data_IF_915395964837
#
_entry.id   IF_915395964837
#
_cell.length_a   1.000
_cell.length_b   1.000
_cell.length_c   1.000
_cell.angle_alpha   90.00
_cell.angle_beta   90.00
_cell.angle_gamma   90.00
#
_symmetry.space_group_name_H-M   'P 1'
#
loop_
_entity.id
_entity.type
_entity.pdbx_description
1 polymer ?
#
# COMPACT_ATOMS: atom_id res chain seq x y z
N UNK A 1 11.79 3.22 -21.01
CA UNK A 1 10.88 3.46 -20.09
C UNK A 1 9.77 3.04 -20.80
N UNK A 2 8.40 2.41 -20.82
CA UNK A 2 6.90 2.69 -21.09
C UNK A 2 6.50 4.31 -20.48
N UNK A 3 6.23 4.95 -20.94
CA UNK A 3 5.79 5.85 -20.87
C UNK A 3 4.02 5.79 -20.40
N UNK A 4 3.53 5.37 -19.17
CA UNK A 4 2.34 5.05 -18.83
C UNK A 4 1.01 6.78 -18.67
N UNK A 5 1.88 7.97 -18.98
CA UNK A 5 1.06 8.82 -18.95
C UNK A 5 0.05 9.00 -19.68
N UNK A 6 -1.30 9.33 -19.03
CA UNK A 6 -2.62 9.25 -20.10
C UNK A 6 -2.28 10.69 -21.14
N UNK A 7 -1.76 11.42 -20.52
CA UNK A 7 -1.45 12.82 -21.03
C UNK A 7 -0.45 13.96 -20.93
N UNK A 8 0.11 14.55 -22.42
CA UNK A 8 1.30 15.46 -21.98
C UNK A 8 1.52 16.39 -20.97
N UNK A 9 2.28 16.42 -20.04
CA UNK A 9 2.42 17.37 -18.93
C UNK A 9 1.99 17.50 -17.67
N UNK A 10 1.43 16.16 -17.33
CA UNK A 10 1.28 15.25 -16.17
C UNK A 10 1.86 15.08 -15.72
N UNK A 11 1.96 15.03 -13.76
CA UNK A 11 3.24 15.14 -13.72
C UNK A 11 3.17 13.51 -12.36
N UNK A 12 4.18 12.87 -12.43
CA UNK A 12 4.14 11.50 -11.90
C UNK A 12 4.65 12.26 -10.25
N UNK A 13 4.11 10.77 -9.25
CA UNK A 13 3.90 11.11 -7.82
C UNK A 13 2.64 10.81 -7.54
N UNK A 14 2.73 9.93 -6.40
CA UNK A 14 1.86 9.19 -6.18
C UNK A 14 1.25 9.83 -3.90
N UNK A 15 2.53 10.13 -3.70
CA UNK A 15 2.49 9.88 -2.56
C UNK A 15 2.94 11.86 -1.94
N UNK A 16 1.93 12.09 -0.90
CA UNK A 16 2.42 13.46 -0.78
C UNK A 16 1.95 13.65 1.18
N UNK A 17 2.72 14.76 1.83
CA UNK A 17 2.34 15.01 2.95
C UNK A 17 2.47 16.88 2.60
N UNK A 18 1.27 17.52 3.39
CA UNK A 18 1.48 19.30 3.03
C UNK A 18 0.71 19.68 4.02
N UNK A 19 0.84 20.91 3.94
CA UNK A 19 0.11 22.31 4.76
C UNK A 19 -1.21 22.53 3.79
N UNK A 20 -2.18 22.72 3.89
CA UNK A 20 -3.46 23.79 3.21
C UNK A 20 -3.09 24.46 3.33
N UNK A 21 -2.91 25.46 2.25
CA UNK A 21 -2.54 26.88 2.33
C UNK A 21 -3.80 28.24 1.67
N UNK A 22 -4.66 27.66 1.07
CA UNK A 22 -6.11 27.48 0.01
C UNK A 22 -7.02 26.64 0.29
N UNK A 23 -8.26 26.79 0.47
CA UNK A 23 -9.60 26.34 0.73
C UNK A 23 -10.96 26.83 -0.23
N UNK A 24 -11.03 25.75 -1.31
CA UNK A 24 -12.68 26.13 -1.85
C UNK A 24 -13.65 26.23 -1.06
N UNK A 25 -14.13 27.42 -2.04
CA UNK A 25 -15.63 27.61 -1.08
C UNK A 25 -16.77 26.64 -1.34
N UNK A 26 -16.44 25.49 -1.38
CA UNK A 26 -17.38 24.50 -1.16
C UNK A 26 -16.82 23.18 -0.24
N UNK A 27 -15.56 23.42 0.30
CA UNK A 27 -14.77 22.14 1.18
C UNK A 27 -15.29 22.75 2.67
N UNK A 28 -15.49 22.06 3.12
CA UNK A 28 -15.43 22.07 4.60
C UNK A 28 -14.99 21.40 5.45
N UNK A 29 -14.45 20.25 5.44
CA UNK A 29 -13.29 19.35 5.56
C UNK A 29 -12.67 19.67 6.42
N UNK A 30 -11.62 21.01 5.70
CA UNK A 30 -10.49 21.35 5.70
C UNK A 30 -10.21 22.67 6.25
N UNK A 31 -9.25 23.16 6.96
CA UNK A 31 -9.04 24.43 6.93
C UNK A 31 -7.38 24.98 6.65
N UNK A 32 -7.32 25.92 6.60
CA UNK A 32 -5.89 27.01 6.25
C UNK A 32 -4.91 26.42 7.40
N UNK A 33 -3.91 25.76 7.10
CA UNK A 33 -2.97 25.44 8.21
C UNK A 33 -3.05 24.26 8.61
N UNK A 34 -3.73 23.23 7.90
CA UNK A 34 -3.97 22.12 8.39
C UNK A 34 -3.27 21.24 8.06
N UNK A 35 -2.48 20.03 8.33
CA UNK A 35 -1.57 19.29 7.70
C UNK A 35 -2.26 17.78 7.29
N UNK A 36 -2.32 17.40 6.42
CA UNK A 36 -2.55 16.36 5.05
C UNK A 36 -1.70 15.47 5.03
N UNK A 37 -2.09 14.49 4.50
CA UNK A 37 -0.90 13.76 3.69
C UNK A 37 -2.17 12.46 2.77
N UNK A 38 -1.77 12.16 1.57
CA UNK A 38 -2.57 11.42 0.93
C UNK A 38 -1.85 10.78 -0.26
N UNK A 39 -2.70 9.53 -1.19
CA UNK A 39 -2.67 9.32 -2.36
C UNK A 39 -3.22 10.21 -3.54
N UNK A 40 -2.41 10.20 -4.46
CA UNK A 40 -2.78 10.95 -5.53
C UNK A 40 -2.88 9.78 -6.73
N UNK A 41 -4.04 10.04 -7.88
CA UNK A 41 -3.31 9.20 -9.29
C UNK A 41 -2.21 10.40 -9.84
N UNK A 42 -1.04 9.96 -9.77
CA UNK A 42 -0.04 10.63 -10.49
C UNK A 42 -0.01 10.08 -11.61
N UNK A 43 0.31 11.40 -12.53
CA UNK A 43 0.59 11.84 -14.20
C UNK A 43 -0.77 11.56 -14.63
N UNK A 44 -2.47 11.72 -13.82
CA UNK A 44 -3.62 12.29 -13.95
C UNK A 44 -3.60 13.60 -13.56
N UNK A 45 -4.66 14.19 -14.95
CA UNK A 45 -4.84 15.78 -14.74
C UNK A 45 -5.84 15.83 -13.50
N UNK A 46 -6.95 15.04 -12.98
CA UNK A 46 -7.95 15.10 -11.86
C UNK A 46 -7.07 15.57 -10.75
N UNK A 47 -7.64 16.33 -9.93
CA UNK A 47 -7.35 15.98 -8.64
C UNK A 47 -7.60 15.02 -7.91
N UNK A 48 -7.97 14.53 -7.02
CA UNK A 48 -8.17 13.49 -5.63
C UNK A 48 -8.01 14.40 -4.24
N UNK A 49 -9.21 13.79 -3.57
CA UNK A 49 -9.97 13.89 -2.72
C UNK A 49 -10.31 13.33 -1.23
N UNK A 50 -9.52 12.44 -1.71
CA UNK A 50 -9.44 11.40 -0.27
C UNK A 50 -8.04 11.23 0.57
N UNK A 51 -7.84 12.22 1.29
CA UNK A 51 -7.37 12.73 2.34
C UNK A 51 -7.03 12.42 3.93
N UNK A 52 -6.06 12.30 4.26
CA UNK A 52 -5.79 11.90 6.12
C UNK A 52 -4.99 13.04 6.61
N UNK A 53 -6.13 13.43 7.64
CA UNK A 53 -5.45 14.75 8.84
C UNK A 53 -3.73 13.89 9.21
N UNK A 54 -3.09 14.70 9.67
CA UNK A 54 -1.82 14.31 10.02
C UNK A 54 -2.00 15.56 11.16
N UNK A 55 -1.65 14.72 12.40
CA UNK A 55 -1.42 15.27 13.72
C UNK A 55 0.07 15.40 13.79
N UNK A 56 0.64 16.27 13.68
CA UNK A 56 2.15 16.63 13.33
C UNK A 56 2.80 15.84 15.37
N UNK A 57 2.44 16.49 15.83
CA UNK A 57 3.01 16.06 17.32
C UNK A 57 2.77 14.43 17.57
N UNK A 58 2.31 13.45 16.59
CA UNK A 58 1.76 11.64 16.65
C UNK A 58 3.14 10.93 15.41
N UNK A 59 2.83 12.11 14.47
CA UNK A 59 3.00 11.87 13.16
C UNK A 59 3.96 12.67 12.35
N UNK A 60 5.62 12.78 12.28
CA UNK A 60 6.36 14.17 11.28
C UNK A 60 5.78 14.06 10.03
N UNK A 61 5.95 15.08 9.34
CA UNK A 61 5.78 15.02 7.78
C UNK A 61 6.32 13.99 6.89
N UNK A 62 7.66 14.14 6.76
CA UNK A 62 8.26 13.09 6.02
C UNK A 62 7.85 11.52 6.22
N UNK A 63 7.29 11.21 7.43
CA UNK A 63 6.48 9.91 7.86
C UNK A 63 5.23 9.83 7.20
N UNK A 64 4.66 11.02 7.18
CA UNK A 64 3.02 11.17 6.71
C UNK A 64 3.06 10.95 5.42
N UNK A 65 4.04 11.72 4.34
CA UNK A 65 4.42 11.51 3.01
C UNK A 65 4.40 9.57 2.69
N UNK A 66 4.99 8.96 3.55
CA UNK A 66 4.89 7.66 3.82
C UNK A 66 3.79 6.88 3.73
N UNK A 67 2.41 7.53 3.97
CA UNK A 67 1.75 7.08 4.34
C UNK A 67 0.42 6.62 3.05
N UNK A 68 0.76 7.57 1.77
CA UNK A 68 -0.81 7.34 0.49
C UNK A 68 -0.85 6.00 0.23
N UNK A 69 -0.04 5.52 -0.55
CA UNK A 69 0.09 4.61 -1.19
C UNK A 69 0.00 3.13 -0.53
N UNK A 70 1.06 3.30 1.17
CA UNK A 70 0.47 2.50 1.31
C UNK A 70 -0.68 1.56 2.33
N UNK A 71 -1.45 2.53 2.80
CA UNK A 71 -2.45 2.35 3.27
C UNK A 71 -3.61 2.18 2.59
N UNK A 72 -3.65 2.80 1.59
CA UNK A 72 -4.67 2.52 0.16
C UNK A 72 -4.36 0.90 -0.25
N UNK A 73 -3.63 0.87 -0.46
CA UNK A 73 -2.73 -0.46 -1.07
C UNK A 73 -2.67 -1.86 -0.25
N UNK A 74 -2.44 -1.96 1.01
CA UNK A 74 -2.84 -2.31 2.23
C UNK A 74 -4.19 -2.62 2.61
N UNK A 75 -5.04 -1.86 2.68
CA UNK A 75 -6.67 -1.59 3.00
C UNK A 75 -7.23 -2.42 1.73
N UNK A 76 -6.98 -1.96 0.40
CA UNK A 76 -7.88 -3.11 -0.89
C UNK A 76 -6.96 -4.14 -0.54
N UNK A 77 -5.95 -5.03 -0.13
CA UNK A 77 -5.04 -5.96 -0.45
C UNK A 77 -6.25 -6.74 0.85
N UNK A 78 -6.08 -6.54 1.76
CA UNK A 78 -7.01 -7.09 2.88
C UNK A 78 -8.53 -7.31 2.61
N UNK A 79 -9.49 -6.45 2.07
CA UNK A 79 -10.21 -6.59 1.61
C UNK A 79 -10.50 -7.82 0.53
N UNK A 80 -9.58 -7.64 -0.72
CA UNK A 80 -9.70 -8.69 -1.56
C UNK A 80 -9.27 -10.43 -0.61
N UNK A 81 -8.60 -10.09 -0.17
CA UNK A 81 -7.97 -11.12 0.67
C UNK A 81 -9.51 -12.12 1.51
N UNK A 82 -10.59 -11.00 1.70
CA UNK A 82 -12.08 -11.32 2.26
C UNK A 82 -11.62 -10.78 3.82
N UNK A 83 -10.80 -9.86 4.50
CA UNK A 83 -10.05 -9.47 5.88
C UNK A 83 -11.52 -8.28 5.94
N UNK A 84 -11.90 -8.30 6.94
CA UNK A 84 -13.07 -7.17 7.20
C UNK A 84 -12.06 -6.46 8.14
N UNK A 85 -12.41 -4.70 8.02
CA UNK A 85 -11.12 -4.20 8.34
C UNK A 85 -12.30 -3.07 9.38
N UNK A 86 -12.40 -3.19 10.60
CA UNK A 86 -13.41 -2.67 11.30
C UNK A 86 -12.69 -1.78 12.20
N UNK A 87 -13.02 -0.54 13.48
CA UNK A 87 -12.67 0.04 14.40
C UNK A 87 -12.67 -1.67 15.49
N UNK A 88 -13.13 -2.28 15.71
CA UNK A 88 -13.33 -3.51 17.02
C UNK A 88 -12.78 -5.11 16.12
N UNK A 89 -11.87 -5.07 15.15
CA UNK A 89 -11.61 -5.90 14.47
C UNK A 89 -9.54 -5.79 14.59
N UNK A 90 -9.57 -4.25 14.92
CA UNK A 90 -8.06 -3.87 14.57
C UNK A 90 -7.18 -4.00 16.22
N UNK A 91 -7.53 -4.81 16.73
CA UNK A 91 -7.11 -4.62 18.55
C UNK A 91 -6.00 -5.88 18.31
N UNK A 92 -4.85 -5.07 18.15
CA UNK A 92 -3.43 -5.43 18.53
C UNK A 92 -2.89 -5.80 19.62
N UNK A 93 -4.01 -5.73 20.66
CA UNK A 93 -3.68 -6.08 22.09
C UNK A 93 -3.77 -7.66 22.99
N UNK A 94 -3.39 -8.44 21.74
CA UNK A 94 -3.43 -9.93 22.18
C UNK A 94 -2.57 -10.12 20.74
N UNK A 95 -1.70 -11.63 21.31
CA UNK A 95 -0.89 -12.07 20.22
C UNK A 95 -1.38 -12.44 18.96
N UNK A 96 -2.33 -12.45 18.79
CA UNK A 96 -3.72 -13.05 18.03
C UNK A 96 -3.51 -12.24 16.25
N UNK A 97 -2.87 -10.68 16.22
CA UNK A 97 -2.51 -9.83 15.13
C UNK A 97 -3.74 -9.32 14.78
N UNK A 98 -3.81 -8.57 13.92
CA UNK A 98 -4.89 -7.45 13.07
C UNK A 98 -6.32 -8.37 12.65
N UNK A 99 -7.38 -8.43 13.20
CA UNK A 99 -8.30 -9.14 13.27
C UNK A 99 -8.71 -10.76 12.97
N UNK A 100 -8.06 -10.68 14.12
CA UNK A 100 -8.06 -12.50 14.60
C UNK A 100 -7.10 -13.47 13.46
N UNK A 101 -6.10 -12.48 12.65
CA UNK A 101 -5.23 -13.09 11.70
C UNK A 101 -3.61 -12.89 12.12
N UNK A 102 -2.81 -14.19 12.09
CA UNK A 102 -1.52 -14.02 12.64
C UNK A 102 -0.64 -13.76 11.33
N UNK A 103 -0.13 -12.49 11.35
CA UNK A 103 0.82 -12.35 9.81
C UNK A 103 2.08 -12.66 9.99
N UNK A 104 2.47 -13.66 9.14
CA UNK A 104 3.84 -14.00 9.07
C UNK A 104 4.84 -13.23 7.47
N UNK A 105 5.33 -13.11 7.75
CA UNK A 105 6.20 -12.52 6.32
C UNK A 105 7.22 -13.30 5.88
N UNK A 106 7.88 -13.40 5.25
CA UNK A 106 9.49 -13.87 3.97
C UNK A 106 10.01 -12.43 3.31
N UNK A 107 11.19 -12.55 4.44
CA UNK A 107 11.86 -10.90 4.08
C UNK A 107 13.43 -11.34 4.12
N UNK A 108 14.33 -10.66 3.62
CA UNK A 108 16.02 -10.49 4.09
C UNK A 108 15.96 -10.63 5.28
N UNK A 109 17.24 -11.82 5.84
CA UNK A 109 16.94 -11.38 7.77
C UNK A 109 17.33 -10.19 7.92
N UNK A 110 17.90 -9.47 7.60
CA UNK A 110 18.35 -7.93 8.20
C UNK A 110 16.90 -7.21 8.40
N UNK A 111 15.73 -7.42 7.66
CA UNK A 111 14.91 -6.76 8.20
C UNK A 111 13.62 -7.40 9.21
N UNK A 112 13.85 -8.57 9.38
CA UNK A 112 13.29 -9.43 10.23
C UNK A 112 12.74 -8.73 11.88
N UNK A 113 13.41 -7.63 11.96
CA UNK A 113 13.10 -6.81 13.43
C UNK A 113 11.97 -5.72 12.99
N UNK A 114 12.45 -5.26 11.47
CA UNK A 114 11.94 -4.39 11.25
C UNK A 114 9.83 -5.48 11.25
N UNK A 115 10.12 -6.41 10.12
CA UNK A 115 8.60 -6.39 10.02
C UNK A 115 7.94 -7.11 11.23
N UNK A 116 8.89 -8.12 12.26
CA UNK A 116 8.07 -8.05 13.42
C UNK A 116 7.76 -6.53 14.09
N UNK A 117 8.24 -5.74 14.02
CA UNK A 117 7.70 -4.70 14.75
C UNK A 117 6.11 -4.35 14.23
N UNK A 118 6.29 -4.39 12.93
CA UNK A 118 4.68 -3.95 12.59
C UNK A 118 3.55 -5.48 12.39
N UNK A 119 4.09 -6.03 13.19
CA UNK A 119 3.07 -7.08 13.57
C UNK A 119 3.13 -8.40 12.95
N UNK A 120 4.02 -8.76 12.56
CA UNK A 120 4.60 -9.76 11.74
C UNK A 120 4.92 -11.07 13.03
N UNK A 121 4.34 -12.19 13.29
CA UNK A 121 4.27 -13.09 14.59
C UNK A 121 5.54 -13.75 14.12
N UNK A 122 6.09 -14.07 12.93
CA UNK A 122 7.14 -14.72 12.71
C UNK A 122 7.65 -13.92 10.94
N UNK A 123 9.29 -13.98 11.25
CA UNK A 123 9.73 -13.50 9.73
C UNK A 123 10.35 -14.95 9.19
N UNK A 124 10.53 -15.03 7.92
CA UNK A 124 11.18 -15.73 7.16
C UNK A 124 12.28 -15.84 5.85
N UNK A 125 13.10 -16.23 6.10
CA UNK A 125 14.57 -16.61 4.48
C UNK A 125 13.53 -16.81 3.29
N UNK A 126 13.56 -17.89 3.97
CA UNK A 126 12.47 -18.93 2.82
C UNK A 126 11.81 -19.97 3.73
N UNK A 127 11.31 -21.00 3.19
CA UNK A 127 9.98 -21.76 3.53
C UNK A 127 9.40 -21.47 4.60
N UNK A 128 7.96 -21.44 4.47
CA UNK A 128 6.80 -20.96 5.79
C UNK A 128 6.10 -22.28 5.64
N UNK A 129 6.06 -23.34 4.87
CA UNK A 129 4.95 -24.47 5.29
C UNK A 129 5.04 -25.14 6.15
N UNK A 130 6.29 -25.69 6.67
CA UNK A 130 6.32 -26.66 7.60
C UNK A 130 5.73 -25.60 9.41
N UNK A 131 5.79 -24.17 8.96
CA UNK A 131 5.76 -23.44 10.06
C UNK A 131 3.69 -23.21 10.24
N UNK A 132 3.40 -23.78 9.14
CA UNK A 132 1.91 -23.37 8.62
C UNK A 132 1.74 -24.95 8.94
N UNK A 133 1.68 -25.95 8.62
CA UNK A 133 1.09 -26.90 9.22
C UNK A 133 0.76 -27.24 7.49
N UNK A 134 0.98 -26.73 6.67
CA UNK A 134 -0.28 -26.58 5.27
C UNK A 134 -1.11 -26.39 5.04
N UNK A 135 -1.63 -25.30 6.46
CA UNK A 135 -2.53 -24.52 6.46
C UNK A 135 -2.88 -23.12 5.99
N UNK A 136 -1.55 -22.79 5.33
CA UNK A 136 -2.13 -21.10 4.77
C UNK A 136 -2.82 -21.23 3.69
N UNK A 137 -4.13 -20.35 4.25
CA UNK A 137 -5.16 -20.29 2.77
C UNK A 137 -5.41 -18.82 2.32
N UNK A 138 -4.22 -17.56 2.55
CA UNK A 138 -4.80 -16.42 2.72
C UNK A 138 -3.01 -15.94 2.07
N UNK A 139 -2.55 -15.27 1.31
CA UNK A 139 -1.52 -15.38 0.65
C UNK A 139 -1.62 -13.58 0.06
N UNK A 140 -1.00 -12.34 0.54
CA UNK A 140 -0.32 -11.63 0.06
C UNK A 140 0.88 -11.04 -0.78
N UNK A 141 1.19 -11.31 -2.07
CA UNK A 141 2.44 -10.78 -2.66
C UNK A 141 2.96 -9.59 -2.82
N UNK A 142 4.02 -9.19 -1.94
CA UNK A 142 4.20 -7.97 -2.30
C UNK A 142 5.51 -7.83 -3.44
N UNK A 143 5.60 -8.80 -3.85
CA UNK A 143 6.69 -8.78 -4.91
C UNK A 143 6.36 -9.39 -6.35
N UNK A 144 5.41 -10.33 -6.50
CA UNK A 144 4.63 -10.47 -7.77
C UNK A 144 5.80 -10.90 -8.74
N UNK A 145 6.86 -11.30 -8.84
CA UNK A 145 7.76 -12.21 -9.21
C UNK A 145 7.33 -13.51 -9.84
N UNK A 146 8.03 -14.01 -10.87
CA UNK A 146 7.11 -15.85 -11.44
C UNK A 146 7.78 -16.73 -10.16
N UNK A 147 9.07 -15.98 -9.53
CA UNK A 147 9.55 -16.75 -8.39
C UNK A 147 9.18 -16.52 -7.34
N UNK A 148 8.23 -15.38 -6.42
CA UNK A 148 7.32 -15.54 -5.24
C UNK A 148 6.28 -15.92 -5.61
N UNK A 149 5.51 -15.99 -6.98
CA UNK A 149 4.50 -16.52 -6.82
C UNK A 149 4.29 -18.10 -6.65
N UNK A 150 5.45 -18.55 -6.78
CA UNK A 150 6.08 -20.22 -6.94
C UNK A 150 6.18 -20.07 -5.47
N UNK A 151 6.81 -19.74 -4.96
CA UNK A 151 7.10 -19.55 -2.98
C UNK A 151 5.42 -19.35 -2.43
N UNK A 152 4.52 -18.27 -3.24
CA UNK A 152 3.32 -18.14 -2.29
C UNK A 152 2.65 -20.09 -2.84
N UNK A 153 2.86 -20.54 -3.81
CA UNK A 153 1.46 -21.70 -4.84
C UNK A 153 2.26 -22.72 -3.88
N UNK A 154 3.50 -22.52 -3.29
CA UNK A 154 4.48 -24.05 -2.67
C UNK A 154 3.58 -24.01 -1.30
N UNK A 155 3.56 -22.89 -0.60
CA UNK A 155 3.64 -22.77 0.75
C UNK A 155 1.74 -22.60 1.24
N UNK A 156 1.04 -22.45 0.03
CA UNK A 156 -0.54 -22.96 -0.26
C UNK A 156 -0.91 -23.87 0.18
N UNK A 157 -2.15 -23.93 1.19
CA UNK A 157 -2.51 -25.23 1.38
C UNK A 157 -3.08 -26.07 0.27
N UNK A 158 -2.84 -27.26 0.20
CA UNK A 158 -4.12 -28.17 -0.44
C UNK A 158 -4.71 -28.48 -0.92
N UNK A 159 -5.64 -27.61 -0.43
CA UNK A 159 -7.06 -27.11 -0.75
C UNK A 159 -7.47 -25.89 -0.93
N UNK A 160 -6.39 -25.19 -1.66
CA UNK A 160 -6.04 -23.89 -1.65
C UNK A 160 -6.28 -22.59 -1.14
N UNK A 161 -6.65 -21.77 -1.99
CA UNK A 161 -6.88 -20.53 -0.70
C UNK A 161 -7.04 -18.70 -2.04
N UNK A 162 -7.09 -18.20 -1.28
CA UNK A 162 -7.03 -17.03 -1.73
C UNK A 162 -5.15 -16.33 -1.78
N UNK A 163 -4.99 -15.71 -3.39
CA UNK A 163 -3.99 -15.09 -3.46
C UNK A 163 -3.97 -13.91 -4.48
N UNK A 164 -3.62 -12.69 -3.42
CA UNK A 164 -3.92 -11.15 -4.13
C UNK A 164 -1.86 -11.06 -3.66
N UNK A 165 -1.92 -10.24 -5.07
CA UNK A 165 -1.04 -9.81 -5.64
C UNK A 165 -0.72 -7.74 -5.88
N UNK A 166 0.33 -7.85 -5.66
CA UNK A 166 0.12 -5.81 -6.04
C UNK A 166 0.76 -5.54 -7.18
N UNK A 167 0.34 -6.71 -7.92
CA UNK A 167 0.74 -6.12 -9.67
C UNK A 167 0.37 -7.33 -10.68
N UNK A 168 0.07 -6.91 -11.89
CA UNK A 168 -0.25 -8.43 -12.54
C UNK A 168 0.38 -9.58 -12.35
N UNK A 169 -0.09 -10.85 -11.86
CA UNK A 169 0.68 -11.70 -12.11
C UNK A 169 0.83 -12.57 -13.01
N UNK A 170 2.38 -13.29 -13.29
CA UNK A 170 2.34 -14.13 -14.66
C UNK A 170 0.85 -15.18 -15.00
N UNK A 171 0.48 -14.78 -15.86
CA UNK A 171 -0.97 -16.05 -16.35
C UNK A 171 -0.34 -17.13 -16.17
N UNK A 172 0.68 -17.32 -16.97
CA UNK A 172 1.61 -19.12 -17.15
C UNK A 172 1.52 -19.48 -16.18
N UNK A 173 1.54 -19.13 -14.73
CA UNK A 173 2.05 -19.56 -13.05
C UNK A 173 0.16 -19.69 -12.46
N UNK A 174 -0.45 -18.92 -13.00
CA UNK A 174 -1.79 -18.53 -12.22
C UNK A 174 -2.66 -19.93 -13.09
N UNK A 175 -2.59 -20.17 -14.22
CA UNK A 175 -3.09 -21.44 -14.37
C UNK A 175 -2.79 -22.98 -13.36
N UNK A 176 -1.60 -23.26 -12.90
CA UNK A 176 -0.57 -24.42 -12.43
C UNK A 176 -1.35 -24.67 -11.34
N UNK A 177 -2.80 -23.73 -10.60
CA UNK A 177 -3.49 -23.96 -9.66
C UNK A 177 -4.66 -23.42 -9.10
N UNK A 178 -5.97 -24.18 -10.13
CA UNK A 178 -7.18 -23.81 -10.18
C UNK A 178 -7.68 -23.94 -8.97
N UNK A 179 -7.28 -24.48 -7.98
CA UNK A 179 -8.21 -24.12 -6.34
C UNK A 179 -7.92 -23.09 -5.83
N UNK A 180 -6.70 -22.31 -6.37
CA UNK A 180 -6.29 -20.82 -6.04
C UNK A 180 -7.35 -19.67 -6.49
N UNK A 181 -7.83 -19.04 -5.61
CA UNK A 181 -8.46 -17.72 -6.18
C UNK A 181 -7.32 -16.44 -6.60
N UNK A 182 -7.16 -15.99 -7.78
CA UNK A 182 -6.39 -14.93 -8.00
C UNK A 182 -6.69 -13.72 -8.32
N UNK A 183 -5.99 -13.10 -7.54
CA UNK A 183 -6.61 -11.27 -7.77
C UNK A 183 -4.86 -10.44 -7.59
N UNK A 184 -5.30 -8.68 -7.93
CA UNK A 184 -4.41 -8.13 -7.66
C UNK A 184 -4.87 -6.63 -7.33
N UNK A 185 -4.31 -5.69 -6.92
CA UNK A 185 -4.65 -4.75 -5.96
C UNK A 185 -4.22 -4.04 -7.56
N UNK A 186 -5.70 -3.13 -8.07
CA UNK A 186 -5.95 -1.97 -8.50
C UNK A 186 -5.96 -0.44 -7.79
N UNK A 187 -4.65 0.10 -7.42
CA UNK A 187 -5.23 1.19 -6.17
C UNK A 187 -5.94 2.18 -6.69
N UNK A 188 -6.00 2.10 -8.00
CA UNK A 188 -6.39 3.42 -8.68
C UNK A 188 -7.99 3.59 -8.95
N UNK A 189 -8.52 2.87 -8.61
CA UNK A 189 -9.94 2.65 -8.64
C UNK A 189 -10.56 2.98 -7.76
N UNK A 190 -9.91 3.91 -6.49
CA UNK A 190 -10.45 4.12 -5.33
C UNK A 190 -10.62 5.17 -5.61
N UNK A 191 -10.73 5.88 -6.81
CA UNK A 191 -11.16 7.65 -7.65
C UNK A 191 -12.45 7.51 -8.11
N UNK A 192 -12.90 5.62 -7.88
CA UNK A 192 -14.30 5.52 -8.39
C UNK A 192 -14.69 5.74 -10.38
N UNK A 193 -13.71 6.25 -10.89
CA UNK A 193 -13.38 6.87 -12.10
C UNK A 193 -12.30 5.50 -12.90
N UNK A 194 -13.00 5.04 -14.33
CA UNK A 194 -12.26 4.12 -15.35
C UNK A 194 -10.64 4.39 -14.84
N UNK A 195 -9.16 3.51 -15.07
CA UNK A 195 -7.99 3.83 -15.30
C UNK A 195 -7.87 3.79 -16.37
N UNK A 196 -7.48 4.80 -16.95
CA UNK A 196 -6.73 4.91 -18.60
C UNK A 196 -5.20 4.75 -18.77
N UNK A 197 -4.68 3.54 -17.85
CA UNK A 197 -3.99 2.89 -18.13
C UNK A 197 -3.41 1.88 -19.67
N UNK A 198 -2.23 1.96 -19.48
CA UNK A 198 -2.29 0.76 -21.32
C UNK A 198 -2.11 -0.67 -20.31
N UNK A 199 -2.50 -1.65 -21.18
CA UNK A 199 -1.94 -2.83 -20.98
C UNK A 199 -2.85 -3.48 -19.97
N UNK A 200 -2.22 -4.24 -18.84
CA UNK A 200 -3.02 -5.15 -17.58
C UNK A 200 -3.68 -4.10 -16.69
N UNK A 201 -2.99 -2.85 -16.80
CA UNK A 201 -3.32 -2.05 -15.68
C UNK A 201 -5.00 -0.84 -16.29
N UNK A 202 -5.39 -1.15 -17.24
CA UNK A 202 -6.34 -0.31 -17.96
C UNK A 202 -7.80 -0.94 -17.24
N UNK A 203 -8.33 -0.13 -16.29
CA UNK A 203 -9.71 -0.92 -15.93
C UNK A 203 -10.82 0.04 -15.68
N UNK A 204 -12.14 -0.58 -16.01
CA UNK A 204 -13.33 0.42 -16.06
C UNK A 204 -13.49 0.78 -14.72
N UNK A 205 -14.53 1.58 -14.25
CA UNK A 205 -14.49 2.03 -13.09
C UNK A 205 -15.43 0.95 -12.32
N UNK A 206 -15.35 0.47 -11.10
CA UNK A 206 -15.45 -0.36 -10.14
C UNK A 206 -16.21 0.58 -9.45
N UNK A 207 -17.63 0.07 -9.26
CA UNK A 207 -18.74 0.90 -8.40
C UNK A 207 -18.72 0.14 -6.74
N UNK A 208 -18.77 1.26 -5.98
CA UNK A 208 -18.43 1.39 -4.72
C UNK A 208 -16.83 1.65 -4.27
N UNK A 209 -16.10 1.60 -5.27
CA UNK A 209 -14.55 1.67 -4.88
C UNK A 209 -14.55 2.80 -4.11
N UNK A 210 -15.11 4.13 -4.50
CA UNK A 210 -14.82 5.45 -3.53
C UNK A 210 -15.15 5.21 -2.20
N UNK A 211 -16.55 4.92 -2.75
CA UNK A 211 -17.16 4.85 -1.09
C UNK A 211 -16.95 3.77 0.02
N UNK A 212 -16.22 2.80 -0.45
CA UNK A 212 -15.30 1.57 0.42
C UNK A 212 -14.16 2.84 1.25
N UNK A 213 -13.01 3.25 -0.13
CA UNK A 213 -12.23 4.24 -0.05
C UNK A 213 -12.51 5.56 1.47
N UNK A 214 -13.17 5.96 0.99
CA UNK A 214 -13.38 7.07 1.81
C UNK A 214 -13.97 6.90 3.21
N UNK A 215 -14.78 5.49 3.68
CA UNK A 215 -14.74 4.65 4.81
C UNK A 215 -13.66 4.14 5.39
N UNK A 216 -12.38 3.64 4.58
CA UNK A 216 -11.43 3.20 4.69
C UNK A 216 -10.46 4.30 5.48
N UNK A 217 -10.31 5.72 4.50
CA UNK A 217 -9.37 6.41 4.91
C UNK A 217 -10.12 7.12 5.82
N UNK A 218 -11.18 7.19 6.73
CA UNK A 218 -11.62 7.78 8.17
C UNK A 218 -11.32 6.67 9.18
N UNK A 219 -11.19 5.63 8.52
CA UNK A 219 -10.85 4.83 9.65
C UNK A 219 -9.26 4.85 9.79
N UNK A 220 -8.20 4.65 8.74
CA UNK A 220 -7.19 4.66 8.77
C UNK A 220 -6.44 6.29 9.10
N UNK A 221 -6.75 7.10 9.43
CA UNK A 221 -6.90 8.83 10.25
C UNK A 221 -6.76 8.03 11.63
N UNK A 222 -8.09 7.66 12.04
CA UNK A 222 -7.92 7.61 13.23
C UNK A 222 -7.08 6.12 13.57
N UNK A 223 -7.22 5.36 13.17
CA UNK A 223 -5.79 4.11 13.10
C UNK A 223 -4.29 5.12 13.20
N UNK A 224 -3.89 6.00 12.77
CA UNK A 224 -2.34 6.57 12.49
C UNK A 224 -2.40 7.41 13.78
N UNK A 225 -3.54 7.90 14.37
CA UNK A 225 -3.91 9.10 15.05
C UNK A 225 -3.75 8.17 16.49
N UNK A 226 -4.46 6.92 16.61
CA UNK A 226 -4.02 6.08 17.87
C UNK A 226 -2.96 5.39 17.95
N UNK A 227 -1.67 5.41 17.05
CA UNK A 227 -0.31 4.90 17.08
C UNK A 227 -0.98 3.25 16.75
N UNK A 228 -2.31 2.80 16.42
CA UNK A 228 -2.30 1.74 15.99
C UNK A 228 -1.80 1.02 14.16
N UNK A 229 -1.97 2.16 13.41
CA UNK A 229 -1.27 2.37 12.11
C UNK A 229 -0.10 2.92 11.97
N UNK A 230 1.46 2.42 11.42
CA UNK A 230 2.35 3.29 11.50
C UNK A 230 2.74 3.28 9.82
N UNK A 231 3.47 4.57 9.77
CA UNK A 231 4.22 4.93 8.43
C UNK A 231 5.42 3.83 8.15
N UNK A 232 6.03 3.50 7.20
CA UNK A 232 6.83 2.79 6.97
C UNK A 232 8.13 3.83 7.24
N UNK A 233 9.40 3.31 7.66
CA UNK A 233 10.45 4.19 7.88
C UNK A 233 10.81 5.18 6.75
N UNK A 234 10.49 6.23 6.83
CA UNK A 234 11.02 7.48 6.39
C UNK A 234 12.67 7.96 6.42
N UNK A 235 12.93 7.63 4.96
CA UNK A 235 14.32 8.38 4.95
C UNK A 235 14.58 9.77 4.67
N UNK A 236 14.35 10.76 5.22
CA UNK A 236 14.49 11.77 4.50
C UNK A 236 15.89 12.42 3.98
N UNK A 237 15.81 12.80 2.57
CA UNK A 237 16.95 13.54 1.64
C UNK A 237 17.13 14.48 1.78
N UNK A 238 18.42 15.79 1.43
CA UNK A 238 18.35 16.64 1.37
C UNK A 238 18.11 16.78 -0.08
N UNK A 239 17.76 17.84 -0.59
CA UNK A 239 17.76 18.64 -2.36
C UNK A 239 16.27 18.91 -2.36
N UNK A 240 16.64 19.02 -3.73
CA UNK A 240 15.19 19.43 -4.35
C UNK A 240 14.19 18.29 -5.31
N UNK A 241 13.59 19.07 -6.03
CA UNK A 241 13.10 18.15 -7.42
C UNK A 241 13.83 17.65 -8.57
N UNK A 242 14.68 17.97 -8.52
CA UNK A 242 16.05 17.63 -9.24
C UNK A 242 16.38 15.97 -8.37
N UNK A 243 16.26 16.14 -7.10
CA UNK A 243 17.52 15.06 -6.68
C UNK A 243 16.57 13.66 -6.16
N UNK A 244 14.45 14.02 -6.57
CA UNK A 244 14.01 12.77 -6.82
C UNK A 244 14.62 12.03 -7.94
N UNK A 245 15.12 12.73 -9.13
CA UNK A 245 15.01 11.82 -10.14
C UNK A 245 16.52 10.52 -9.77
N UNK A 246 17.45 10.44 -8.82
CA UNK A 246 18.14 10.26 -8.50
C UNK A 246 17.86 8.56 -7.36
N UNK A 247 17.17 9.14 -6.72
CA UNK A 247 16.06 8.44 -5.34
C UNK A 247 15.36 7.36 -6.59
N UNK A 248 14.73 7.44 -7.50
CA UNK A 248 14.21 6.49 -8.22
C UNK A 248 15.03 6.11 -9.19
N UNK A 249 16.35 6.49 -9.80
CA UNK A 249 17.04 5.41 -9.86
C UNK A 249 17.63 4.56 -8.26
N UNK A 250 18.07 4.98 -7.54
CA UNK A 250 17.92 4.32 -6.62
C UNK A 250 16.85 2.98 -6.26
N UNK A 251 16.18 3.21 -6.07
CA UNK A 251 14.92 2.37 -6.33
C UNK A 251 14.71 1.37 -7.06
N UNK A 252 14.86 1.79 -8.71
CA UNK A 252 15.25 0.89 -10.11
C UNK A 252 16.51 0.12 -9.95
N UNK A 253 17.17 0.06 -8.98
CA UNK A 253 18.32 -0.02 -8.96
C UNK A 253 18.43 -1.34 -7.70
N UNK A 254 17.44 -1.47 -6.79
CA UNK A 254 16.99 -2.33 -5.40
C UNK A 254 18.18 -1.96 -4.30
N UNK A 255 18.66 -0.29 -4.42
CA UNK A 255 19.13 -0.03 -3.39
C UNK A 255 18.35 0.60 -2.24
N UNK A 256 17.35 0.99 -2.76
CA UNK A 256 16.52 1.22 -1.09
C UNK A 256 15.92 0.04 -0.35
N UNK A 257 15.99 -0.35 0.47
CA UNK A 257 15.70 -1.55 1.56
C UNK A 257 15.33 -1.09 3.05
N UNK A 258 14.06 -1.52 3.21
CA UNK A 258 14.01 -1.11 4.59
C UNK A 258 13.19 -0.18 5.19
N UNK A 259 12.80 0.79 3.81
CA UNK A 259 12.75 2.49 4.09
C UNK A 259 12.08 3.04 3.15
N UNK A 260 11.50 4.41 3.08
CA UNK A 260 11.15 5.10 1.96
C UNK A 260 11.71 6.23 2.08
N UNK A 261 12.53 6.71 0.47
CA UNK A 261 13.17 7.80 0.44
C UNK A 261 11.95 9.09 0.04
N UNK A 262 12.16 10.19 1.13
CA UNK A 262 11.15 11.58 1.43
C UNK A 262 12.16 12.75 0.94
N UNK A 263 11.24 13.63 0.05
CA UNK A 263 12.51 14.77 -0.34
C UNK A 263 11.30 15.49 0.19
N UNK A 264 11.68 16.57 0.44
CA UNK A 264 11.35 17.92 1.27
C UNK A 264 11.20 19.04 -0.36
N UNK A 265 10.38 19.20 -0.62
CA UNK A 265 9.84 19.99 -1.65
C UNK A 265 9.07 21.59 -1.36
N UNK A 266 9.99 22.51 -2.03
CA UNK A 266 9.77 23.98 -1.56
C UNK A 266 9.86 24.72 -0.06
N UNK A 267 10.99 24.71 0.61
CA UNK A 267 11.80 25.37 1.52
C UNK A 267 12.02 26.61 0.61
#
# INVERSE_FOLDING_TARGET
>A
MNDFSPAIGTVGGNDFSGRVVAVGSAVHKWQIGDSICGFLYGLDPVPGDLFMRVVEDKVGMAEAACLGAGVVTAGMALRDLGISLTEGSMSLRDNTGTSGYSPITTCSPGHNVLVQSYGAVKAFDYAIRAFTKGELSLILDCITSTESMKICYAAMSARGGRYVALEPPATRIQTARKDVQTGWVMALTIFGKPVDLKGPFARDAVPGDYEWAAKWYELAEKLVEGGLLRPHPAFARSGGWEDILEGIEELRCGLVRGKKLVYAVGE
#
